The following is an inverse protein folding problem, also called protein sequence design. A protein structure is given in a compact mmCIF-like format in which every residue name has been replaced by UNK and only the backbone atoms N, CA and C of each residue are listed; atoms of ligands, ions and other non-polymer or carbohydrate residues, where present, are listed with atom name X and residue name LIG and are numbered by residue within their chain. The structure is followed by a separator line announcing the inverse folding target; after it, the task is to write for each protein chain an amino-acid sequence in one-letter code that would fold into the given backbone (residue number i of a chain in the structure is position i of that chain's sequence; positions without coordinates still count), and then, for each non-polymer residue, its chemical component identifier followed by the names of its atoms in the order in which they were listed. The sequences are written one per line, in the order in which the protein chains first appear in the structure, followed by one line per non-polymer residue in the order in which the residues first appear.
data_IF_102108579293
#
_entry.id   IF_102108579293
#
_cell.length_a   1.000
_cell.length_b   1.000
_cell.length_c   1.000
_cell.angle_alpha   90.00
_cell.angle_beta   90.00
_cell.angle_gamma   90.00
#
_symmetry.space_group_name_H-M   'P 1'
#
loop_
_entity.id
_entity.type
_entity.pdbx_description
1 polymer ?
#
# COMPACT_ATOMS: atom_id res chain seq x y z
N UNK A 1 -34.31 33.44 51.89
CA UNK A 1 -34.07 32.96 50.50
C UNK A 1 -32.64 33.24 49.91
N UNK A 2 -31.80 32.87 49.95
CA UNK A 2 -30.60 32.66 48.90
C UNK A 2 -30.95 32.97 47.67
N UNK A 3 -30.31 33.87 47.00
CA UNK A 3 -30.51 33.75 45.28
C UNK A 3 -29.86 32.91 44.94
N UNK A 4 -30.30 31.98 43.88
CA UNK A 4 -30.22 30.74 42.86
C UNK A 4 -29.15 31.60 41.94
N UNK A 5 -27.65 31.09 42.06
CA UNK A 5 -27.09 31.62 41.09
C UNK A 5 -27.45 31.02 39.77
N UNK A 6 -27.77 31.94 38.70
CA UNK A 6 -27.96 31.31 37.13
C UNK A 6 -26.64 30.84 36.83
N UNK A 7 -27.00 29.85 36.03
CA UNK A 7 -25.64 28.94 35.89
C UNK A 7 -25.33 29.42 34.26
N UNK A 8 -24.21 30.34 34.05
CA UNK A 8 -23.98 30.73 33.02
C UNK A 8 -22.99 29.67 32.15
N UNK A 9 -24.04 29.27 31.02
CA UNK A 9 -23.93 28.47 30.25
C UNK A 9 -22.60 28.77 28.83
N UNK A 10 -21.35 28.54 29.15
CA UNK A 10 -19.96 29.06 28.80
C UNK A 10 -19.83 27.71 27.59
N UNK A 11 -18.62 28.16 27.05
CA UNK A 11 -18.10 27.18 25.43
C UNK A 11 -17.95 25.87 25.77
N UNK A 12 -17.24 26.02 26.87
CA UNK A 12 -16.88 24.49 27.73
C UNK A 12 -17.54 23.81 28.18
N UNK A 13 -18.73 24.30 28.58
CA UNK A 13 -19.94 23.81 29.53
C UNK A 13 -20.97 23.12 28.79
N UNK A 14 -20.90 23.61 26.98
CA UNK A 14 -21.85 22.91 26.21
C UNK A 14 -20.67 22.15 25.48
N UNK A 15 -19.83 22.23 25.12
CA UNK A 15 -18.89 21.08 24.62
C UNK A 15 -19.10 20.06 25.33
N UNK A 16 -18.58 19.81 27.10
CA UNK A 16 -18.88 18.95 27.79
C UNK A 16 -20.24 18.32 27.76
N UNK A 17 -21.40 19.33 27.54
CA UNK A 17 -22.45 18.25 27.62
C UNK A 17 -22.73 17.33 25.82
N UNK A 18 -21.98 18.61 25.26
CA UNK A 18 -22.54 17.43 23.74
C UNK A 18 -21.46 16.40 23.53
N UNK A 19 -20.14 16.43 23.86
CA UNK A 19 -19.28 15.29 24.34
C UNK A 19 -20.16 14.06 25.45
N UNK A 20 -20.88 14.50 26.29
CA UNK A 20 -21.22 13.27 26.72
C UNK A 20 -22.76 12.98 26.10
N UNK A 21 -22.96 13.47 25.21
CA UNK A 21 -24.53 12.93 24.59
C UNK A 21 -23.98 11.73 23.39
N UNK A 22 -22.70 11.29 23.42
CA UNK A 22 -22.20 10.26 22.13
C UNK A 22 -22.94 10.24 21.24
N UNK A 23 -23.38 11.69 20.40
CA UNK A 23 -24.16 11.55 18.87
C UNK A 23 -23.49 10.23 18.02
N UNK A 24 -22.07 10.38 18.68
CA UNK A 24 -21.59 9.54 17.22
C UNK A 24 -21.51 7.44 17.69
N UNK A 25 -22.43 6.90 18.68
CA UNK A 25 -22.50 5.73 18.87
C UNK A 25 -23.66 5.36 17.48
N UNK A 26 -23.46 4.57 16.50
CA UNK A 26 -24.64 4.06 16.02
C UNK A 26 -25.39 3.15 16.14
N UNK A 27 -25.03 2.93 17.73
CA UNK A 27 -26.05 1.67 18.29
C UNK A 27 -27.10 2.14 19.51
N UNK A 28 -26.92 3.35 19.23
CA UNK A 28 -27.71 4.58 20.37
C UNK A 28 -28.39 5.36 20.01
N UNK A 29 -28.71 5.41 18.81
CA UNK A 29 -29.09 6.72 18.21
C UNK A 29 -30.30 7.48 19.05
N UNK A 30 -31.51 6.58 19.73
CA UNK A 30 -32.58 7.08 20.26
C UNK A 30 -32.08 7.29 22.07
N UNK A 31 -31.26 6.82 22.65
CA UNK A 31 -31.36 6.76 23.95
C UNK A 31 -30.61 8.33 24.09
N UNK A 32 -29.84 9.07 22.99
CA UNK A 32 -28.73 9.78 23.34
C UNK A 32 -30.04 11.28 22.76
N UNK A 33 -31.08 11.47 22.17
CA UNK A 33 -31.71 12.22 21.65
C UNK A 33 -32.87 12.69 22.80
N UNK A 34 -32.97 11.47 23.62
CA UNK A 34 -33.88 11.52 24.95
C UNK A 34 -33.55 13.06 25.92
N UNK A 35 -31.63 13.05 26.02
CA UNK A 35 -31.17 13.85 26.83
C UNK A 35 -30.99 15.08 26.50
N UNK A 36 -31.40 15.56 25.03
CA UNK A 36 -31.70 16.70 25.00
C UNK A 36 -32.65 17.89 25.11
N UNK A 37 -33.38 16.82 25.93
CA UNK A 37 -35.24 17.64 26.06
C UNK A 37 -34.86 18.52 27.78
N UNK A 38 -34.35 17.62 28.73
CA UNK A 38 -33.53 18.77 29.51
C UNK A 38 -32.65 19.51 29.57
N UNK A 39 -32.06 19.47 28.37
CA UNK A 39 -31.21 20.49 27.91
C UNK A 39 -31.77 21.97 27.40
N UNK A 40 -32.38 21.44 26.68
CA UNK A 40 -33.51 22.34 26.05
C UNK A 40 -34.28 23.28 26.80
N UNK A 41 -34.96 22.86 27.81
CA UNK A 41 -35.30 23.49 29.16
C UNK A 41 -34.79 23.76 29.54
N UNK A 42 -33.66 23.94 30.54
CA UNK A 42 -32.51 24.98 30.58
C UNK A 42 -32.16 25.65 30.26
N UNK A 43 -31.86 25.93 28.87
CA UNK A 43 -31.58 26.83 27.91
C UNK A 43 -32.34 27.63 27.83
N UNK A 44 -34.05 27.18 27.20
CA UNK A 44 -35.09 27.98 27.57
C UNK A 44 -35.39 28.85 28.55
N UNK A 45 -35.30 28.53 29.93
CA UNK A 45 -35.84 28.84 31.42
C UNK A 45 -34.63 29.69 31.38
N UNK A 46 -33.26 29.85 31.29
CA UNK A 46 -32.52 31.00 31.58
C UNK A 46 -31.98 31.78 30.22
N UNK A 47 -33.30 32.05 29.10
CA UNK A 47 -32.89 32.79 27.85
C UNK A 47 -31.64 32.60 26.85
N UNK A 48 -30.58 31.87 27.15
CA UNK A 48 -29.45 31.79 26.42
C UNK A 48 -29.57 30.94 25.37
N UNK A 49 -30.59 30.93 24.59
CA UNK A 49 -31.00 29.99 23.17
C UNK A 49 -29.52 30.80 22.05
N UNK A 50 -29.79 31.46 21.66
CA UNK A 50 -28.77 32.32 20.60
C UNK A 50 -27.11 32.14 21.07
N UNK A 51 -27.01 32.26 22.47
CA UNK A 51 -25.12 32.12 23.21
C UNK A 51 -25.63 30.30 22.41
N UNK A 52 -26.53 29.36 22.84
CA UNK A 52 -26.42 28.28 22.51
C UNK A 52 -26.25 27.70 20.97
N UNK A 53 -26.77 28.18 19.98
CA UNK A 53 -27.01 28.23 18.96
C UNK A 53 -25.33 28.72 18.34
N UNK A 54 -25.08 29.82 18.84
CA UNK A 54 -23.59 30.39 18.05
C UNK A 54 -22.28 29.26 18.66
N UNK A 55 -22.82 28.83 19.59
CA UNK A 55 -21.60 27.27 20.24
C UNK A 55 -21.61 26.12 19.55
N UNK A 56 -22.83 25.96 18.96
CA UNK A 56 -23.10 25.12 18.01
C UNK A 56 -22.71 24.65 16.99
N UNK A 57 -22.83 26.10 16.30
CA UNK A 57 -22.35 26.17 14.43
C UNK A 57 -21.22 26.47 14.74
N UNK A 58 -20.16 27.37 15.88
CA UNK A 58 -18.68 26.99 15.98
C UNK A 58 -18.02 25.87 15.93
N UNK A 59 -18.96 24.57 17.06
CA UNK A 59 -18.35 23.07 16.81
C UNK A 59 -19.17 22.30 15.70
N UNK A 60 -20.02 23.03 14.85
CA UNK A 60 -20.05 22.55 13.47
C UNK A 60 -19.08 23.15 12.62
N UNK A 61 -18.61 23.98 12.18
CA UNK A 61 -17.49 24.59 11.71
C UNK A 61 -16.10 24.12 12.45
N UNK A 62 -15.90 23.97 13.31
CA UNK A 62 -14.56 23.30 13.41
C UNK A 62 -14.69 21.65 13.69
N UNK A 63 -15.84 20.90 13.58
CA UNK A 63 -15.87 19.54 13.14
C UNK A 63 -16.09 18.96 11.34
N UNK A 64 -16.35 20.03 10.81
CA UNK A 64 -16.30 20.36 9.33
C UNK A 64 -14.59 20.62 8.84
N UNK A 65 -13.63 21.62 9.43
CA UNK A 65 -12.71 21.88 9.64
C UNK A 65 -11.66 20.40 9.80
N UNK A 66 -12.47 19.37 11.08
CA UNK A 66 -11.21 18.50 11.12
C UNK A 66 -11.55 17.36 10.66
N UNK A 67 -13.09 17.41 9.53
CA UNK A 67 -13.36 16.39 8.53
C UNK A 67 -12.63 16.56 7.27
N UNK A 68 -12.09 17.83 6.61
CA UNK A 68 -11.40 18.39 5.99
C UNK A 68 -10.31 18.06 6.04
N UNK A 69 -9.36 18.28 7.20
CA UNK A 69 -8.05 18.06 7.44
C UNK A 69 -7.71 16.16 7.17
N UNK A 70 -8.87 15.49 7.79
CA UNK A 70 -8.74 13.82 8.15
C UNK A 70 -8.87 13.25 6.31
N UNK A 71 -9.74 13.85 5.91
CA UNK A 71 -10.11 13.81 4.23
C UNK A 71 -8.73 14.14 3.42
N UNK A 72 -8.07 15.63 3.46
CA UNK A 72 -6.99 15.59 3.04
C UNK A 72 -5.56 15.28 3.32
N UNK A 73 -5.65 14.38 4.30
CA UNK A 73 -4.35 13.98 4.75
C UNK A 73 -4.33 12.28 4.04
N UNK A 74 -5.43 11.54 4.22
CA UNK A 74 -5.73 10.59 3.96
C UNK A 74 -5.47 10.67 2.70
N UNK A 75 -6.21 11.36 1.69
CA UNK A 75 -6.75 11.57 -0.23
C UNK A 75 -4.68 11.31 -0.47
N UNK A 76 -3.85 12.32 0.40
CA UNK A 76 -2.48 12.21 -0.11
C UNK A 76 -1.48 11.03 0.11
N UNK A 77 -1.76 10.53 1.48
CA UNK A 77 -1.77 9.29 1.80
C UNK A 77 -1.82 8.02 0.84
N UNK A 78 -3.18 8.24 0.40
CA UNK A 78 -3.33 7.14 -1.01
C UNK A 78 -3.12 7.46 -1.84
N UNK A 79 -2.91 8.61 -2.31
CA UNK A 79 -1.66 9.06 -3.39
C UNK A 79 -0.47 8.64 -3.71
N UNK A 80 0.28 8.65 -2.36
CA UNK A 80 1.23 8.11 -2.37
C UNK A 80 1.98 6.54 -2.04
N UNK A 81 1.09 5.62 -1.88
CA UNK A 81 0.64 4.53 -1.97
C UNK A 81 0.38 4.32 -2.77
N UNK A 82 -0.29 4.22 -3.73
CA UNK A 82 -0.44 4.31 -5.52
C UNK A 82 0.42 4.26 -6.11
N UNK A 83 1.50 5.89 -5.88
CA UNK A 83 2.71 6.09 -6.89
C UNK A 83 3.89 5.18 -6.08
N UNK A 84 3.89 4.40 -5.35
CA UNK A 84 4.89 3.75 -4.75
C UNK A 84 3.96 2.30 -5.62
N UNK A 85 3.28 1.95 -5.56
CA UNK A 85 2.62 0.95 -6.02
C UNK A 85 3.13 0.59 -7.65
N UNK A 86 2.50 1.86 -8.38
CA UNK A 86 3.45 1.73 -9.84
C UNK A 86 4.91 1.82 -9.99
N UNK A 87 5.91 2.10 -8.90
CA UNK A 87 6.91 2.05 -8.48
C UNK A 87 7.32 0.98 -8.99
N UNK A 88 7.25 0.34 -7.51
CA UNK A 88 7.11 -1.16 -7.80
C UNK A 88 6.70 -2.41 -8.55
N UNK A 89 5.94 -1.71 -9.65
CA UNK A 89 5.29 -2.52 -10.76
C UNK A 89 6.29 -2.21 -12.21
N UNK A 90 6.85 -1.08 -12.42
CA UNK A 90 7.68 -0.58 -13.43
C UNK A 90 9.22 -1.81 -12.86
N UNK A 91 9.55 -1.76 -11.62
CA UNK A 91 10.74 -2.52 -11.12
C UNK A 91 10.32 -3.60 -11.45
N UNK A 92 9.38 -4.44 -10.92
CA UNK A 92 8.90 -5.91 -11.55
C UNK A 92 8.89 -6.09 -12.99
N UNK A 93 8.35 -5.64 -13.53
CA UNK A 93 8.44 -5.00 -15.09
C UNK A 93 9.65 -5.49 -15.73
N UNK A 94 10.93 -4.24 -15.77
CA UNK A 94 12.18 -4.26 -15.87
C UNK A 94 13.20 -5.70 -15.39
N UNK A 95 12.40 -6.08 -14.06
CA UNK A 95 13.29 -7.24 -13.59
C UNK A 95 13.24 -8.70 -14.39
N UNK A 96 11.62 -8.31 -14.84
CA UNK A 96 11.18 -9.54 -15.93
C UNK A 96 11.41 -9.88 -17.11
N UNK A 97 11.89 -8.13 -17.61
CA UNK A 97 12.34 -7.96 -18.88
C UNK A 97 14.28 -8.43 -19.12
N UNK A 98 14.77 -7.90 -17.80
CA UNK A 98 16.35 -8.29 -17.92
C UNK A 98 15.97 -10.53 -17.52
N UNK A 99 15.34 -10.78 -16.14
CA UNK A 99 15.75 -12.23 -16.61
C UNK A 99 15.21 -12.86 -17.97
N UNK A 100 13.80 -12.43 -18.82
CA UNK A 100 13.78 -13.00 -20.11
C UNK A 100 14.86 -12.87 -20.98
N UNK A 101 15.52 -11.76 -20.52
CA UNK A 101 17.03 -11.87 -21.54
C UNK A 101 18.27 -12.46 -21.44
N UNK A 102 18.09 -12.72 -20.18
CA UNK A 102 19.27 -13.33 -19.44
C UNK A 102 19.09 -15.45 -20.12
N UNK A 103 17.54 -15.52 -19.90
CA UNK A 103 17.54 -17.02 -20.05
C UNK A 103 17.46 -16.99 -21.45
N UNK A 104 17.39 -16.17 -22.67
CA UNK A 104 17.80 -16.61 -24.22
C UNK A 104 19.36 -16.12 -24.16
N UNK A 105 19.48 -15.52 -23.54
CA UNK A 105 21.39 -15.24 -23.51
C UNK A 105 21.91 -17.01 -23.07
N UNK A 106 21.95 -16.80 -21.92
CA UNK A 106 22.30 -18.59 -21.53
C UNK A 106 21.87 -19.53 -22.14
N UNK A 107 20.30 -19.59 -22.72
CA UNK A 107 19.83 -20.30 -24.09
C UNK A 107 20.78 -20.60 -25.18
N UNK A 108 21.40 -19.23 -25.53
CA UNK A 108 22.12 -19.10 -27.32
C UNK A 108 23.78 -19.71 -26.83
N UNK A 109 24.29 -19.17 -25.32
CA UNK A 109 25.50 -19.93 -25.26
C UNK A 109 25.53 -21.20 -25.25
N UNK A 110 24.57 -21.88 -24.49
CA UNK A 110 24.31 -23.16 -23.98
C UNK A 110 24.57 -23.86 -25.60
N UNK A 111 23.62 -23.20 -26.44
CA UNK A 111 23.38 -24.51 -28.02
C UNK A 111 25.13 -24.52 -28.86
N UNK A 112 25.44 -22.89 -28.41
CA UNK A 112 27.01 -23.22 -29.10
C UNK A 112 27.64 -23.52 -27.89
N UNK A 113 27.67 -24.00 -27.22
CA UNK A 113 28.57 -24.58 -26.45
C UNK A 113 28.55 -26.29 -27.07
N UNK A 114 27.27 -26.31 -27.29
CA UNK A 114 26.79 -27.91 -27.53
C UNK A 114 27.18 -28.23 -28.93
N UNK A 115 27.36 -27.33 -29.98
CA UNK A 115 27.73 -27.16 -31.10
C UNK A 115 29.21 -27.47 -31.30
N UNK A 116 30.08 -26.81 -30.32
CA UNK A 116 31.58 -26.50 -30.00
C UNK A 116 32.03 -28.06 -29.52
N UNK A 117 31.33 -28.76 -28.84
CA UNK A 117 31.27 -30.11 -28.12
C UNK A 117 31.32 -31.07 -29.18
N UNK A 118 30.32 -31.08 -29.98
CA UNK A 118 30.10 -32.02 -31.39
C UNK A 118 31.48 -31.79 -32.64
N UNK A 119 31.62 -30.68 -32.66
CA UNK A 119 32.97 -30.17 -33.86
C UNK A 119 34.45 -30.97 -33.11
N UNK A 120 34.49 -30.87 -31.80
CA UNK A 120 35.73 -31.19 -30.98
C UNK A 120 35.74 -33.33 -31.03
N UNK A 121 34.17 -33.39 -30.65
CA UNK A 121 34.07 -35.04 -30.71
C UNK A 121 34.54 -35.49 -31.97
N UNK A 122 33.57 -34.81 -33.24
CA UNK A 122 34.40 -35.71 -34.22
C UNK A 122 35.17 -35.22 -34.99
N UNK A 123 36.31 -34.33 -34.12
CA UNK A 123 37.83 -34.35 -34.60
C UNK A 123 38.57 -35.31 -33.90
N UNK A 124 37.89 -35.56 -32.33
CA UNK A 124 38.81 -36.78 -31.86
C UNK A 124 38.43 -37.82 -32.43
N UNK A 125 37.48 -38.16 -33.15
CA UNK A 125 37.02 -39.41 -33.95
C UNK A 125 38.09 -39.64 -35.18
N UNK A 126 37.83 -37.92 -35.84
CA UNK A 126 39.03 -37.86 -37.10
C UNK A 126 40.12 -38.70 -36.68
N UNK A 127 40.93 -37.70 -35.82
CA UNK A 127 42.49 -37.84 -35.41
C UNK A 127 42.65 -39.97 -34.89
N UNK A 128 41.64 -39.94 -33.84
CA UNK A 128 41.81 -41.68 -33.64
C UNK A 128 41.56 -42.93 -35.09
N UNK A 129 40.54 -42.35 -36.05
CA UNK A 129 41.13 -42.96 -37.32
C UNK A 129 41.88 -42.99 -37.79
N UNK A 130 43.17 -41.71 -37.71
CA UNK A 130 44.00 -41.32 -38.47
C UNK A 130 45.24 -42.28 -38.02
N UNK A 131 45.30 -42.09 -36.68
CA UNK A 131 46.02 -43.18 -35.82
C UNK A 131 46.11 -44.72 -36.12
N UNK A 132 45.14 -45.16 -36.26
CA UNK A 132 44.74 -46.32 -36.81
C UNK A 132 45.10 -46.96 -38.00
N UNK A 133 44.59 -45.59 -38.96
CA UNK A 133 45.11 -46.13 -40.72
C UNK A 133 46.85 -46.14 -40.11
N UNK A 134 47.63 -45.01 -39.26
CA UNK A 134 49.39 -45.08 -39.14
C UNK A 134 49.45 -46.54 -39.09
N UNK A 135 48.91 -46.89 -38.12
CA UNK A 135 48.90 -48.41 -37.33
C UNK A 135 49.00 -49.25 -38.38
N UNK A 136 47.80 -49.39 -39.39
CA UNK A 136 47.54 -50.52 -40.02
C UNK A 136 48.80 -50.36 -40.98
N UNK A 137 49.37 -48.96 -41.74
CA UNK A 137 50.38 -49.30 -43.01
C UNK A 137 51.78 -49.60 -42.23
N UNK A 138 51.95 -49.30 -40.85
CA UNK A 138 53.30 -49.84 -40.20
C UNK A 138 53.11 -51.00 -40.32
N UNK A 139 52.06 -51.47 -39.64
CA UNK A 139 52.05 -53.06 -39.66
C UNK A 139 52.22 -53.82 -40.84
N UNK A 140 51.60 -53.19 -42.02
CA UNK A 140 51.80 -53.79 -43.49
C UNK A 140 53.49 -53.53 -44.47
N UNK A 141 54.03 -53.01 -43.52
CA UNK A 141 55.22 -52.26 -43.53
C UNK A 141 56.41 -53.57 -42.87
N UNK A 142 55.92 -53.97 -42.34
CA UNK A 142 56.85 -54.84 -40.99
C UNK A 142 56.72 -56.43 -41.25
N UNK A 143 55.72 -56.99 -42.79
CA UNK A 143 55.94 -58.16 -43.26
C UNK A 143 56.79 -58.13 -44.32
N UNK A 144 58.24 -59.32 -43.60
CA UNK A 144 59.21 -59.47 -44.54
C UNK A 144 58.69 -59.87 -45.89
#
# INVERSE_FOLDING_TARGET
MPPRRRAQFTQENIDQQLQQIHLLDPSSSSENLEQLGPIIKQIHANRQQEAFLRTVQGLIESKDADIEKICGDNYQDFISSVSTLFTVKSYTDKMKENISSLDASVAQLGRGLVEKKRGLLQSKKTAANLDEAIDTLQACLRVP
#
